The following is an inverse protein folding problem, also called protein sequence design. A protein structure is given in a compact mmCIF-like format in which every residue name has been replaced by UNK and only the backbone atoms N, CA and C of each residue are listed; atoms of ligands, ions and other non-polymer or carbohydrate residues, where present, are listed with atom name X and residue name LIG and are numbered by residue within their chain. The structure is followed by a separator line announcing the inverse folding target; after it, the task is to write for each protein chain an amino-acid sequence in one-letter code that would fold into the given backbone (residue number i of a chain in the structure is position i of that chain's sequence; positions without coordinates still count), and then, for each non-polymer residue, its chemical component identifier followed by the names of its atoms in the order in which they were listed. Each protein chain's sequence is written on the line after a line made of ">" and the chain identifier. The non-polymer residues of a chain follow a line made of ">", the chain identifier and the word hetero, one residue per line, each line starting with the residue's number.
data_IF_863336067236
#
_entry.id   IF_863336067236
#
_cell.length_a   1.000
_cell.length_b   1.000
_cell.length_c   1.000
_cell.angle_alpha   90.00
_cell.angle_beta   90.00
_cell.angle_gamma   90.00
#
_symmetry.space_group_name_H-M   'P 1'
#
loop_
_entity.id
_entity.type
_entity.pdbx_description
1 polymer ?
#
# COMPACT_ATOMS: atom_id res chain seq x y z
N UNK A 1 5.76 4.59 -15.74
CA UNK A 1 5.96 4.89 -14.16
C UNK A 1 6.19 3.96 -13.55
N UNK A 2 6.99 3.23 -12.55
CA UNK A 2 7.45 2.09 -12.17
C UNK A 2 6.30 1.62 -10.90
N UNK A 3 6.39 0.71 -10.51
CA UNK A 3 5.26 0.24 -9.22
C UNK A 3 5.47 1.14 -7.98
N UNK A 4 6.61 1.40 -7.41
CA UNK A 4 7.08 2.02 -6.28
C UNK A 4 6.35 3.20 -5.71
N UNK A 5 6.91 4.04 -7.45
CA UNK A 5 6.31 5.33 -7.75
C UNK A 5 5.22 5.62 -7.95
N UNK A 6 4.29 4.52 -8.09
CA UNK A 6 2.50 4.60 -8.46
C UNK A 6 2.23 4.72 -7.16
N UNK A 7 3.13 3.39 -6.36
CA UNK A 7 2.73 3.63 -4.54
C UNK A 7 2.55 4.38 -3.33
N UNK A 8 4.05 5.22 -3.90
CA UNK A 8 4.09 6.88 -3.27
C UNK A 8 2.98 7.89 -4.06
N UNK A 9 2.54 7.94 -4.76
CA UNK A 9 1.87 9.07 -5.12
C UNK A 9 0.46 8.59 -4.36
N UNK A 10 -0.09 7.43 -4.69
CA UNK A 10 -1.55 6.90 -3.85
C UNK A 10 -0.77 7.21 -1.93
N UNK A 11 0.26 7.18 -1.58
CA UNK A 11 0.51 7.08 -0.01
C UNK A 11 0.14 8.46 0.16
N UNK A 12 0.51 9.26 -0.85
CA UNK A 12 1.30 10.91 -0.30
C UNK A 12 -0.48 11.21 -0.39
N UNK A 13 -1.17 10.68 -1.52
CA UNK A 13 -3.15 11.31 -1.87
C UNK A 13 -3.94 10.49 -0.62
N UNK A 14 -3.38 9.41 0.24
CA UNK A 14 -4.15 9.21 1.25
C UNK A 14 -3.52 9.98 2.39
N UNK A 15 -2.43 10.46 2.67
CA UNK A 15 -1.83 11.32 3.70
C UNK A 15 -2.71 12.73 3.56
N UNK A 16 -2.61 13.43 2.17
CA UNK A 16 -3.21 14.71 2.25
C UNK A 16 -5.10 14.36 2.46
N UNK A 17 -5.53 13.49 2.70
CA UNK A 17 -7.04 13.40 2.60
C UNK A 17 -7.53 12.53 3.83
N UNK A 18 -6.69 11.70 4.24
CA UNK A 18 -7.09 10.01 5.31
C UNK A 18 -8.52 9.83 4.63
N UNK A 19 -8.85 9.31 3.19
CA UNK A 19 -10.36 9.70 2.98
C UNK A 19 -10.17 7.72 2.73
N UNK A 20 -10.51 7.52 3.52
CA UNK A 20 -11.11 5.82 3.28
C UNK A 20 -11.70 5.24 2.14
N UNK A 21 -12.36 5.97 1.36
CA UNK A 21 -12.36 5.67 0.21
C UNK A 21 -11.63 5.18 -0.93
N UNK A 22 -10.10 5.70 -0.47
CA UNK A 22 -9.07 5.33 -1.24
C UNK A 22 -8.70 3.93 -0.96
N UNK A 23 -9.07 3.34 0.28
CA UNK A 23 -8.89 1.86 0.49
C UNK A 23 -9.73 1.18 -0.70
N UNK A 24 -9.15 0.60 -1.52
CA UNK A 24 -9.96 -0.42 -2.60
C UNK A 24 -9.11 -1.49 -2.84
N UNK A 25 -9.74 -2.73 -2.96
CA UNK A 25 -9.42 -4.28 -2.89
C UNK A 25 -9.82 -4.71 -4.25
N UNK A 26 -8.91 -5.35 -4.99
CA UNK A 26 -9.04 -6.37 -6.02
C UNK A 26 -9.21 -4.98 -7.10
N UNK A 27 -8.96 -3.97 -7.88
CA UNK A 27 -8.59 -2.62 -8.66
C UNK A 27 -7.55 -3.03 -9.12
N UNK A 28 -8.27 -3.00 -10.60
CA UNK A 28 -7.41 -3.48 -12.13
C UNK A 28 -6.64 -2.05 -11.90
N UNK A 29 -5.05 -2.01 -12.40
CA UNK A 29 -4.48 -1.11 -12.48
C UNK A 29 -3.61 -1.50 -13.80
N UNK A 30 -3.35 -0.34 -14.59
CA UNK A 30 -2.21 -0.74 -16.11
C UNK A 30 -0.81 0.44 -15.67
N UNK A 31 0.60 -0.32 -15.94
CA UNK A 31 1.08 0.75 -15.25
C UNK A 31 2.44 -0.07 -16.59
N UNK A 32 1.99 0.63 -17.34
CA UNK A 32 2.70 0.64 -19.10
C UNK A 32 1.76 -0.41 -19.73
N UNK A 33 2.84 -1.07 -19.94
CA UNK A 33 1.94 -2.48 -20.60
C UNK A 33 1.38 -3.80 -19.53
N UNK A 34 2.08 -3.75 -18.31
CA UNK A 34 1.67 -4.38 -17.39
C UNK A 34 0.29 -4.27 -16.48
N UNK A 35 -0.36 -4.97 -16.38
CA UNK A 35 -1.68 -5.09 -15.69
C UNK A 35 -1.36 -5.44 -13.94
N UNK A 36 -1.90 -4.54 -13.71
CA UNK A 36 -1.78 -4.88 -11.76
C UNK A 36 -3.30 -5.63 -10.69
N UNK A 37 -3.08 -6.13 -9.81
CA UNK A 37 -3.99 -5.91 -9.04
C UNK A 37 -3.80 -4.48 -7.63
N UNK A 38 -4.63 -3.31 -7.46
CA UNK A 38 -4.12 -3.11 -6.38
C UNK A 38 -5.24 -3.22 -5.24
N UNK A 39 -4.57 -3.84 -4.18
CA UNK A 39 -5.20 -3.35 -3.21
C UNK A 39 -4.75 -2.85 -2.10
N UNK A 40 -5.52 -1.99 -1.20
CA UNK A 40 -5.25 -1.10 0.28
C UNK A 40 -6.01 -1.07 0.90
N UNK A 41 -5.85 -1.37 1.99
CA UNK A 41 -6.47 -1.85 3.47
C UNK A 41 -5.87 -1.19 4.40
N UNK A 42 -6.40 -0.81 5.83
CA UNK A 42 -6.41 -0.32 7.19
C UNK A 42 -6.55 -1.62 7.74
N UNK A 43 -5.21 -1.94 8.40
CA UNK A 43 -5.27 -3.09 10.02
C UNK A 43 -4.87 -1.81 10.86
N UNK A 44 -5.60 -2.58 12.33
CA UNK A 44 -5.33 -1.75 13.53
C UNK A 44 -4.48 -2.85 14.52
N UNK A 45 -3.89 -2.02 14.81
CA UNK A 45 -2.60 -2.84 15.88
C UNK A 45 -2.64 -2.28 17.26
N UNK A 46 -3.92 -2.53 17.94
CA UNK A 46 -4.34 -1.88 19.19
C UNK A 46 -4.50 -0.74 18.98
N UNK A 47 -4.12 0.36 19.66
CA UNK A 47 -4.46 1.85 19.09
C UNK A 47 -3.62 2.74 17.69
N UNK A 48 -2.65 1.90 17.29
CA UNK A 48 -1.79 1.98 15.82
C UNK A 48 -2.56 1.81 14.73
N UNK A 49 -2.98 2.41 13.86
CA UNK A 49 -3.19 1.73 12.13
C UNK A 49 -2.14 1.95 11.34
N UNK A 50 -2.29 0.79 10.35
CA UNK A 50 -1.71 0.67 9.39
C UNK A 50 -2.23 0.54 7.99
N UNK A 51 -1.78 1.62 7.67
CA UNK A 51 -2.46 1.59 6.01
C UNK A 51 -1.78 0.97 4.92
N UNK A 52 -1.59 -0.11 4.12
CA UNK A 52 -0.96 -0.63 3.03
C UNK A 52 -1.34 -0.53 1.79
N UNK A 53 -0.56 -0.53 0.68
CA UNK A 53 -0.66 -0.24 -0.56
C UNK A 53 0.05 -1.01 -0.59
N UNK A 54 -0.81 -2.30 -2.02
CA UNK A 54 -0.14 -3.64 -2.33
C UNK A 54 -0.47 -3.03 -4.20
N UNK A 55 0.87 -3.24 -4.95
CA UNK A 55 0.49 -4.27 -6.63
C UNK A 55 1.05 -5.70 -6.43
N UNK A 56 0.08 -6.11 -7.34
CA UNK A 56 0.37 -7.47 -7.58
C UNK A 56 0.36 -7.69 -9.35
N UNK A 57 1.76 -8.10 -9.62
CA UNK A 57 1.23 -8.46 -11.50
C UNK A 57 0.53 -9.55 -11.61
N UNK A 58 -0.49 -9.18 -12.58
CA UNK A 58 -1.68 -10.07 -12.97
C UNK A 58 -0.91 -11.28 -14.37
N UNK A 59 -0.68 -12.11 -14.17
CA UNK A 59 -0.47 -13.22 -15.17
C UNK A 59 1.44 -13.69 -15.00
N UNK A 60 1.91 -13.36 -13.83
CA UNK A 60 2.71 -14.34 -14.00
C UNK A 60 2.72 -15.63 -13.54
N UNK A 61 3.29 -16.44 -13.40
CA UNK A 61 3.90 -18.13 -12.30
C UNK A 61 4.30 -17.35 -10.83
N UNK A 62 5.34 -16.76 -10.90
CA UNK A 62 5.60 -15.58 -10.00
C UNK A 62 4.86 -14.75 -9.44
N UNK A 63 4.07 -14.28 -8.45
CA UNK A 63 3.51 -12.92 -8.16
C UNK A 63 4.47 -12.24 -7.60
N UNK A 64 5.28 -11.31 -8.16
CA UNK A 64 5.85 -10.12 -7.78
C UNK A 64 4.92 -9.45 -6.99
N UNK A 65 4.78 -9.04 -5.65
CA UNK A 65 4.61 -8.11 -4.71
C UNK A 65 5.28 -6.86 -4.59
N UNK A 66 4.70 -5.65 -4.94
CA UNK A 66 5.22 -4.42 -4.32
C UNK A 66 4.64 -3.92 -3.26
N UNK A 67 5.08 -3.34 -2.03
CA UNK A 67 4.08 -3.22 -0.91
C UNK A 67 4.65 -1.54 -0.12
N UNK A 68 4.01 -0.89 -0.13
CA UNK A 68 4.54 0.50 0.77
C UNK A 68 3.05 0.75 1.88
N UNK A 69 3.65 1.37 3.00
CA UNK A 69 2.63 1.28 3.67
C UNK A 69 3.15 2.31 4.71
N UNK A 70 1.73 3.21 5.44
CA UNK A 70 1.64 4.07 6.81
C UNK A 70 1.08 3.67 8.25
N UNK A 71 2.15 3.82 8.93
CA UNK A 71 1.53 3.70 10.40
C UNK A 71 1.40 5.44 11.03
N UNK A 72 0.12 5.06 11.78
CA UNK A 72 -0.16 6.32 12.49
C UNK A 72 -0.22 5.91 13.79
N UNK A 73 0.12 6.71 14.76
CA UNK A 73 0.12 6.26 16.10
C UNK A 73 -0.31 7.32 16.49
N UNK A 74 -0.98 7.02 18.29
CA UNK A 74 -1.45 8.08 19.22
C UNK A 74 -1.31 9.01 19.02
N UNK A 75 -0.07 9.84 18.81
CA UNK A 75 0.56 10.74 18.98
C UNK A 75 0.95 11.41 17.66
N UNK A 76 -0.18 11.28 16.51
CA UNK A 76 -0.15 11.46 15.27
C UNK A 76 1.09 11.66 14.19
N UNK A 77 2.11 10.53 14.91
CA UNK A 77 3.29 10.69 14.43
C UNK A 77 3.19 9.71 12.77
N UNK A 78 3.03 10.15 12.00
CA UNK A 78 3.13 9.44 10.53
C UNK A 78 4.37 8.61 10.17
N UNK A 79 4.57 7.05 10.15
CA UNK A 79 5.83 6.64 9.59
C UNK A 79 5.43 6.21 8.67
N UNK A 80 6.27 6.65 7.34
CA UNK A 80 6.35 5.95 6.16
C UNK A 80 6.53 4.44 5.85
N UNK A 81 6.36 3.50 5.68
CA UNK A 81 7.23 2.31 5.74
C UNK A 81 7.22 1.18 4.60
N UNK A 82 8.56 0.85 4.22
CA UNK A 82 9.27 0.63 3.17
C UNK A 82 8.62 -1.33 2.89
N UNK A 83 8.99 -1.66 1.91
CA UNK A 83 8.12 -3.42 1.80
C UNK A 83 9.46 -4.15 2.93
N UNK A 84 10.31 -3.87 3.09
CA UNK A 84 11.27 -4.34 4.32
C UNK A 84 10.42 -4.45 5.97
N UNK A 85 9.86 -2.74 5.59
CA UNK A 85 9.37 -3.04 7.04
C UNK A 85 7.90 -3.11 7.36
N UNK A 86 7.35 -3.51 6.30
CA UNK A 86 6.08 -4.23 6.35
C UNK A 86 6.12 -6.07 6.45
N UNK A 87 7.26 -6.31 6.11
CA UNK A 87 7.42 -7.56 6.32
C UNK A 87 8.13 -8.25 7.93
N UNK A 88 8.88 -7.05 8.57
CA UNK A 88 9.31 -7.36 9.89
C UNK A 88 8.16 -7.37 10.53
N UNK A 89 7.17 -6.49 10.35
CA UNK A 89 6.27 -7.01 11.31
C UNK A 89 4.72 -7.57 10.47
N UNK A 90 5.06 -8.63 9.84
CA UNK A 90 4.63 -9.60 9.24
C UNK A 90 2.96 -9.43 8.07
N UNK A 91 3.37 -7.99 7.80
CA UNK A 91 2.56 -7.80 6.65
C UNK A 91 3.02 -7.91 4.86
N UNK A 92 2.43 -9.10 4.48
CA UNK A 92 3.31 -9.36 3.31
C UNK A 92 3.05 -8.24 1.82
#
# INVERSE_FOLDING_TARGET
>A
MNPVSFLEKLREQYIATEDDDLLFTNKECALGSTIYRLNCWKDFHGKDSVVVFELKEKGLLISTSTCLGIRFSETQDILLLSEQQLWDIGIP
#
